data_IF_932875214992
#
_entry.id   IF_932875214992
#
_cell.length_a   1.000
_cell.length_b   1.000
_cell.length_c   1.000
_cell.angle_alpha   90.00
_cell.angle_beta   90.00
_cell.angle_gamma   90.00
#
_symmetry.space_group_name_H-M   'P 1'
#
loop_
_entity.id
_entity.type
_entity.pdbx_description
1 polymer ?
#
# COMPACT_ATOMS: atom_id res chain seq x y z
N UNK A 1 53.65 -29.83 -33.34
CA UNK A 1 51.99 -29.55 -33.29
C UNK A 1 51.74 -28.45 -32.68
N UNK A 2 50.79 -27.66 -33.31
CA UNK A 2 50.20 -26.31 -32.96
C UNK A 2 49.79 -26.21 -31.98
N UNK A 3 49.46 -25.29 -30.88
CA UNK A 3 48.62 -24.38 -30.33
C UNK A 3 49.01 -23.49 -29.25
N UNK A 4 49.64 -22.46 -29.07
CA UNK A 4 49.47 -21.25 -29.18
C UNK A 4 49.65 -20.72 -27.79
N UNK A 5 50.36 -19.85 -27.90
CA UNK A 5 50.53 -18.84 -26.91
C UNK A 5 49.54 -17.82 -26.38
N UNK A 6 49.60 -17.57 -24.89
CA UNK A 6 49.53 -16.13 -24.50
C UNK A 6 50.14 -15.79 -23.20
N UNK A 7 51.24 -14.85 -23.26
CA UNK A 7 52.24 -13.91 -22.56
C UNK A 7 51.15 -12.65 -21.63
N UNK A 8 51.26 -13.24 -20.20
CA UNK A 8 51.15 -12.17 -19.37
C UNK A 8 51.98 -11.14 -18.93
N UNK A 9 52.42 -10.21 -19.13
CA UNK A 9 53.29 -8.83 -19.21
C UNK A 9 53.04 -7.96 -18.08
N UNK A 10 53.57 -8.12 -17.31
CA UNK A 10 53.68 -7.39 -15.86
C UNK A 10 54.12 -5.92 -16.15
N UNK A 11 52.69 -4.76 -15.79
CA UNK A 11 53.00 -3.63 -15.63
C UNK A 11 52.52 -3.18 -14.01
N UNK A 12 53.42 -3.09 -13.48
CA UNK A 12 53.20 -2.15 -12.27
C UNK A 12 53.23 -0.34 -12.75
N UNK A 13 52.39 0.32 -12.56
CA UNK A 13 52.22 1.95 -11.91
C UNK A 13 51.37 1.75 -11.24
N UNK A 14 52.37 1.92 -9.88
CA UNK A 14 51.75 2.84 -8.95
C UNK A 14 51.57 4.40 -9.01
N UNK A 15 50.59 4.42 -8.72
CA UNK A 15 50.11 6.36 -8.72
C UNK A 15 49.13 6.34 -7.49
N UNK A 16 49.70 6.32 -5.48
CA UNK A 16 48.61 7.05 -4.46
C UNK A 16 48.78 8.30 -5.58
N UNK A 17 47.45 8.40 -4.92
CA UNK A 17 46.60 10.22 -4.62
C UNK A 17 45.36 9.92 -4.09
N UNK A 18 44.96 10.60 -2.65
CA UNK A 18 43.90 10.96 -2.36
C UNK A 18 42.85 9.70 -1.83
N UNK A 19 42.59 9.17 -1.04
CA UNK A 19 41.50 8.81 -0.11
C UNK A 19 40.61 9.92 0.13
N UNK A 20 39.69 9.98 -0.52
CA UNK A 20 38.39 9.92 -0.06
C UNK A 20 37.68 8.81 -0.15
N UNK A 21 37.64 8.15 1.05
CA UNK A 21 36.70 7.09 1.55
C UNK A 21 35.27 7.89 1.68
N UNK A 22 34.67 7.85 0.61
CA UNK A 22 33.42 7.96 0.67
C UNK A 22 32.91 6.49 1.14
N UNK A 23 32.67 6.53 3.34
CA UNK A 23 32.29 5.89 3.27
C UNK A 23 30.81 5.34 2.59
N UNK A 24 30.97 3.70 2.47
CA UNK A 24 29.53 2.98 2.49
C UNK A 24 29.38 3.19 3.49
N UNK A 25 28.22 4.31 3.73
CA UNK A 25 27.10 4.61 4.71
C UNK A 25 26.30 3.34 3.97
N UNK A 26 26.23 2.04 4.49
CA UNK A 26 24.66 1.34 4.88
C UNK A 26 24.24 2.20 5.62
N UNK A 27 22.77 2.19 5.14
CA UNK A 27 21.94 3.60 6.05
C UNK A 27 22.36 3.09 7.58
N UNK A 28 22.59 3.89 7.83
CA UNK A 28 23.25 3.93 9.34
C UNK A 28 22.14 3.48 10.03
N UNK A 29 22.40 2.27 11.42
CA UNK A 29 21.58 2.00 11.90
C UNK A 29 20.72 3.04 13.17
N UNK A 30 20.13 4.01 12.44
CA UNK A 30 19.61 4.78 13.09
C UNK A 30 18.43 3.68 13.70
N UNK A 31 18.64 3.27 15.29
CA UNK A 31 17.87 2.14 16.00
C UNK A 31 16.48 2.09 15.53
N UNK A 32 15.88 1.22 14.78
CA UNK A 32 14.82 1.15 14.57
C UNK A 32 13.88 1.32 16.16
N UNK A 33 13.08 2.24 15.83
CA UNK A 33 12.44 2.32 17.20
C UNK A 33 11.45 1.68 17.01
N UNK A 34 11.34 0.98 18.77
CA UNK A 34 10.21 -0.28 18.78
C UNK A 34 8.84 0.48 18.62
N UNK A 35 8.26 0.30 18.97
CA UNK A 35 6.75 0.37 18.70
C UNK A 35 6.29 0.62 20.62
N UNK A 36 6.88 -0.36 21.13
CA UNK A 36 6.71 -0.50 22.70
C UNK A 36 7.41 1.47 22.88
N UNK A 37 8.21 1.43 22.52
CA UNK A 37 9.34 2.70 23.45
C UNK A 37 8.58 3.64 22.79
N UNK A 38 7.91 4.03 21.26
CA UNK A 38 7.09 5.06 20.76
C UNK A 38 5.52 5.27 21.62
N UNK A 39 5.24 4.51 22.56
CA UNK A 39 4.45 4.31 22.90
C UNK A 39 4.65 4.71 24.54
N UNK A 40 5.53 4.15 25.35
CA UNK A 40 6.09 4.46 26.52
C UNK A 40 6.27 6.02 26.13
N UNK A 41 6.91 6.34 25.25
CA UNK A 41 6.96 8.13 24.70
C UNK A 41 5.85 8.97 24.68
N UNK A 42 4.98 8.60 24.28
CA UNK A 42 3.45 8.78 24.09
C UNK A 42 2.76 9.18 25.70
N UNK A 43 2.46 7.92 26.68
CA UNK A 43 2.38 8.03 27.31
C UNK A 43 2.85 9.01 28.35
N UNK A 44 4.19 9.59 28.61
CA UNK A 44 5.03 9.93 29.38
C UNK A 44 5.72 11.01 29.04
N UNK A 45 4.98 11.87 28.11
CA UNK A 45 5.02 13.30 27.54
C UNK A 45 4.33 14.34 27.22
N UNK A 46 4.83 15.37 27.04
CA UNK A 46 3.39 16.64 27.46
C UNK A 46 3.05 16.43 25.54
N UNK A 47 1.98 16.85 25.25
CA UNK A 47 0.71 17.06 24.07
C UNK A 47 1.83 17.52 22.56
N UNK A 48 2.79 18.67 23.38
CA UNK A 48 3.61 19.45 22.23
C UNK A 48 4.72 18.58 21.61
N UNK A 49 5.45 17.61 22.81
CA UNK A 49 6.70 16.93 22.61
C UNK A 49 5.89 15.79 21.67
N UNK A 50 4.80 15.19 22.08
CA UNK A 50 4.44 14.23 21.16
C UNK A 50 4.20 14.42 19.95
N UNK A 51 3.85 15.83 19.59
CA UNK A 51 3.33 16.00 18.49
C UNK A 51 4.72 15.91 17.35
N UNK A 52 6.09 16.30 18.42
CA UNK A 52 7.23 16.83 17.66
C UNK A 52 7.80 15.17 17.44
N UNK A 53 7.61 14.63 18.07
CA UNK A 53 7.81 13.21 18.16
C UNK A 53 7.02 12.33 16.88
N UNK A 54 5.70 12.59 16.84
CA UNK A 54 5.03 11.77 15.63
C UNK A 54 5.66 12.65 14.35
N UNK A 55 5.77 14.06 13.79
CA UNK A 55 6.28 14.25 12.91
C UNK A 55 7.78 13.88 12.56
N UNK A 56 8.70 13.52 13.79
CA UNK A 56 9.96 12.90 13.47
C UNK A 56 9.76 11.67 13.13
N UNK A 57 8.93 10.63 13.43
CA UNK A 57 8.49 9.46 13.37
C UNK A 57 8.14 9.44 11.93
N UNK A 58 6.95 10.09 11.53
CA UNK A 58 6.40 10.18 10.51
C UNK A 58 7.50 10.71 9.25
N UNK A 59 8.15 11.61 9.37
CA UNK A 59 9.55 12.05 8.26
C UNK A 59 10.38 10.75 8.01
N UNK A 60 10.71 9.79 9.09
CA UNK A 60 11.36 8.95 9.05
C UNK A 60 10.93 7.47 8.06
N UNK A 61 9.21 7.63 8.72
CA UNK A 61 8.41 6.20 7.28
C UNK A 61 8.32 6.98 6.06
N UNK A 62 7.89 8.55 5.57
CA UNK A 62 8.03 9.05 4.22
C UNK A 62 8.94 9.00 3.61
N UNK A 63 10.29 8.90 4.36
CA UNK A 63 12.07 9.13 3.70
C UNK A 63 12.29 7.49 3.37
N UNK A 64 11.78 6.61 4.03
CA UNK A 64 12.28 5.55 3.84
C UNK A 64 11.61 4.72 2.89
N UNK A 65 12.37 3.95 1.66
CA UNK A 65 11.84 3.41 0.73
C UNK A 65 11.28 1.85 0.96
N UNK A 66 10.08 1.59 -0.11
CA UNK A 66 9.37 0.61 -0.20
C UNK A 66 10.59 -0.96 0.22
N UNK A 67 11.47 -0.89 -1.00
CA UNK A 67 12.42 -2.13 -0.55
C UNK A 67 13.26 -2.27 1.01
N UNK A 68 13.17 -0.92 1.76
CA UNK A 68 13.70 -0.67 3.21
C UNK A 68 12.64 -1.40 3.67
N UNK A 69 11.33 -0.98 3.91
CA UNK A 69 10.77 -1.40 4.61
C UNK A 69 9.86 -2.50 4.82
N UNK A 70 10.02 -3.32 2.98
CA UNK A 70 10.24 -4.70 2.75
C UNK A 70 11.05 -5.37 3.73
N UNK A 71 12.50 -5.01 3.28
CA UNK A 71 13.47 -5.82 4.38
C UNK A 71 13.49 -5.82 5.50
N UNK A 72 12.80 -4.61 6.34
CA UNK A 72 12.46 -4.87 7.80
C UNK A 72 11.81 -6.01 8.47
N UNK A 73 10.55 -6.03 7.76
CA UNK A 73 9.25 -6.31 7.98
C UNK A 73 9.83 -8.32 7.46
N UNK A 74 10.49 -8.38 6.22
CA UNK A 74 10.98 -9.85 6.15
C UNK A 74 12.24 -10.36 7.08
N UNK A 75 12.89 -9.33 7.81
CA UNK A 75 14.04 -9.65 8.76
C UNK A 75 13.14 -9.79 9.71
N UNK A 76 12.13 -9.41 10.59
CA UNK A 76 11.36 -9.56 11.32
C UNK A 76 10.39 -10.80 11.72
N UNK A 77 10.58 -11.33 10.31
CA UNK A 77 9.72 -12.34 9.98
C UNK A 77 10.24 -13.57 9.79
N UNK A 78 11.72 -13.77 9.75
CA UNK A 78 12.56 -14.08 9.27
C UNK A 78 13.31 -14.73 10.98
N UNK A 79 13.30 -13.92 11.74
CA UNK A 79 13.49 -14.01 13.04
C UNK A 79 12.57 -14.50 14.06
N UNK A 80 11.53 -14.37 13.59
CA UNK A 80 10.49 -14.85 14.21
C UNK A 80 10.61 -16.78 13.81
N UNK A 81 10.41 -16.71 12.60
CA UNK A 81 10.66 -18.35 12.22
C UNK A 81 11.80 -19.14 12.71
N UNK A 82 13.26 -18.16 13.09
CA UNK A 82 14.12 -18.68 13.60
C UNK A 82 14.47 -19.47 15.05
N UNK A 83 13.32 -18.01 15.66
CA UNK A 83 13.44 -17.86 17.10
C UNK A 83 12.00 -18.80 17.44
N UNK A 84 10.97 -19.11 16.93
CA UNK A 84 9.56 -19.97 17.40
C UNK A 84 10.35 -21.21 17.38
N UNK A 85 9.57 -21.93 18.29
CA UNK A 85 9.50 -23.36 18.56
C UNK A 85 8.14 -23.95 18.95
N UNK A 86 6.77 -23.20 18.46
CA UNK A 86 6.10 -23.49 18.88
C UNK A 86 5.86 -24.64 17.64
N UNK A 87 5.60 -24.22 16.71
CA UNK A 87 5.74 -25.46 15.16
C UNK A 87 6.35 -26.04 14.43
N UNK A 88 6.20 -26.75 14.28
CA UNK A 88 6.92 -27.62 13.22
C UNK A 88 7.51 -26.82 11.75
N UNK A 89 7.52 -26.05 11.19
CA UNK A 89 7.59 -25.56 9.85
C UNK A 89 8.45 -26.21 8.84
N UNK A 90 7.61 -26.55 8.13
CA UNK A 90 8.39 -27.17 6.60
C UNK A 90 8.65 -26.32 5.72
N UNK A 91 8.07 -25.06 5.65
CA UNK A 91 8.71 -23.93 4.64
C UNK A 91 7.46 -22.46 4.81
N UNK A 92 8.09 -21.82 4.42
CA UNK A 92 7.32 -20.42 4.20
C UNK A 92 7.24 -19.41 2.96
N UNK A 93 6.30 -18.32 2.79
CA UNK A 93 7.06 -17.20 2.28
C UNK A 93 6.08 -16.12 2.20
N UNK A 94 6.30 -15.22 2.23
CA UNK A 94 6.27 -13.48 2.78
C UNK A 94 6.08 -12.82 1.21
N UNK A 95 4.84 -12.22 0.93
CA UNK A 95 4.27 -11.40 -0.07
C UNK A 95 4.03 -9.93 0.53
N UNK A 96 5.10 -8.73 0.16
CA UNK A 96 4.52 -7.65 0.59
C UNK A 96 4.02 -7.11 -0.35
N UNK A 97 2.74 -6.05 -0.77
CA UNK A 97 2.13 -5.16 -1.52
C UNK A 97 2.37 -3.95 -0.89
N UNK A 98 2.38 -2.66 -1.57
CA UNK A 98 1.72 -1.31 -1.16
C UNK A 98 0.66 -0.65 -2.56
N UNK A 99 -0.31 0.02 -1.69
CA UNK A 99 -1.09 0.83 -2.32
C UNK A 99 -1.10 2.02 -1.63
N UNK A 100 -0.67 3.06 -2.71
CA UNK A 100 -0.74 4.34 -2.79
C UNK A 100 -1.92 5.46 -2.83
N UNK A 101 -2.53 4.25 -3.76
CA UNK A 101 -3.90 5.09 -3.73
C UNK A 101 -5.19 4.76 -3.26
N UNK A 102 -5.41 3.74 -2.02
CA UNK A 102 -6.48 3.71 -1.58
C UNK A 102 -6.91 5.04 -0.22
N UNK A 103 -8.16 5.55 -0.28
CA UNK A 103 -8.64 6.24 0.27
C UNK A 103 -9.63 5.09 1.56
N UNK A 104 -9.72 5.99 2.42
CA UNK A 104 -10.89 6.09 3.28
C UNK A 104 -11.94 6.31 2.85
N UNK A 105 -13.04 5.58 2.49
CA UNK A 105 -14.04 5.88 1.72
C UNK A 105 -15.32 6.23 2.52
N UNK A 106 -15.46 6.56 3.87
CA UNK A 106 -15.94 7.41 5.22
C UNK A 106 -15.85 8.81 5.44
N UNK A 107 -14.12 8.87 5.75
CA UNK A 107 -14.14 10.18 5.76
C UNK A 107 -13.24 10.80 4.62
N UNK A 108 -13.12 10.54 3.60
CA UNK A 108 -13.02 10.50 2.22
C UNK A 108 -11.43 11.12 2.10
N UNK A 109 -10.16 10.66 3.03
CA UNK A 109 -9.05 10.92 3.27
C UNK A 109 -8.13 9.46 2.71
N UNK A 110 -7.10 10.30 1.86
CA UNK A 110 -6.09 9.42 1.31
C UNK A 110 -5.42 8.35 3.12
N UNK A 111 -5.61 7.04 2.81
CA UNK A 111 -5.48 6.39 3.58
C UNK A 111 -3.67 6.14 4.03
N UNK A 112 -3.01 6.06 5.09
CA UNK A 112 -1.14 6.28 5.22
C UNK A 112 -1.38 5.11 5.12
N UNK A 113 -0.06 5.11 4.19
CA UNK A 113 0.85 3.72 4.30
C UNK A 113 0.02 2.24 4.35
N UNK A 114 -0.40 2.35 2.66
CA UNK A 114 -0.99 0.25 2.78
C UNK A 114 -0.50 -0.49 2.59
N UNK A 115 0.96 -0.94 3.32
CA UNK A 115 1.33 -1.92 2.96
C UNK A 115 0.21 -3.52 3.55
N UNK A 116 0.35 -4.20 2.51
CA UNK A 116 -0.61 -5.38 3.11
C UNK A 116 0.57 -6.47 2.44
N UNK A 117 0.61 -7.52 3.74
CA UNK A 117 1.29 -8.92 3.61
C UNK A 117 0.49 -9.84 3.55
N UNK A 118 1.02 -10.72 2.86
CA UNK A 118 0.49 -12.03 3.02
C UNK A 118 1.71 -13.38 3.00
N UNK A 119 1.39 -14.19 4.01
CA UNK A 119 2.44 -14.74 4.46
C UNK A 119 1.50 -16.24 4.57
N UNK A 120 2.90 -17.14 3.91
CA UNK A 120 2.07 -18.57 3.59
C UNK A 120 3.42 -19.61 4.44
N UNK A 121 2.83 -20.52 5.09
CA UNK A 121 3.32 -20.96 6.46
C UNK A 121 3.17 -22.63 6.17
N UNK A 122 3.78 -24.01 5.84
CA UNK A 122 3.60 -24.97 5.58
C UNK A 122 4.15 -25.47 6.73
N UNK A 123 3.41 -26.71 7.31
CA UNK A 123 3.76 -27.63 8.22
C UNK A 123 2.57 -28.75 8.36
N UNK A 124 3.37 -29.88 8.69
CA UNK A 124 2.32 -31.17 8.79
C UNK A 124 1.60 -30.94 10.15
N UNK A 125 0.25 -31.49 9.79
CA UNK A 125 -0.68 -31.18 10.43
C UNK A 125 -0.76 -32.10 11.84
N UNK A 126 -0.26 -33.19 11.32
CA UNK A 126 -0.05 -34.40 12.27
C UNK A 126 1.04 -34.23 13.01
N UNK A 127 2.17 -33.88 12.89
CA UNK A 127 2.84 -33.22 13.94
C UNK A 127 2.75 -32.19 14.79
N UNK A 128 1.77 -31.41 14.26
CA UNK A 128 1.21 -29.84 15.15
C UNK A 128 0.27 -30.14 15.70
N UNK A 129 -0.46 -31.09 16.02
CA UNK A 129 -1.89 -30.87 16.63
C UNK A 129 -2.25 -30.39 17.70
N UNK A 130 -1.46 -30.88 18.73
CA UNK A 130 -1.56 -29.50 19.81
C UNK A 130 -1.03 -28.33 19.59
N UNK A 131 -0.47 -27.88 19.20
CA UNK A 131 -0.01 -26.38 18.98
C UNK A 131 -1.22 -25.85 17.78
N UNK A 132 -2.23 -26.90 16.78
CA UNK A 132 -2.92 -26.20 15.97
C UNK A 132 -4.25 -25.71 16.65
N UNK A 133 -4.47 -26.44 17.79
CA UNK A 133 -5.43 -26.03 18.80
C UNK A 133 -5.97 -24.62 19.30
N UNK A 134 -5.02 -24.04 18.94
CA UNK A 134 -4.51 -22.57 19.54
C UNK A 134 -4.26 -22.16 18.74
N UNK A 135 -4.25 -21.92 17.22
CA UNK A 135 -3.91 -21.47 15.87
C UNK A 135 -3.84 -19.95 16.05
N UNK A 136 -4.61 -19.20 16.57
CA UNK A 136 -4.45 -17.67 17.00
C UNK A 136 -3.18 -17.39 18.17
N UNK A 137 -3.41 -18.05 18.93
CA UNK A 137 -2.26 -17.94 19.77
C UNK A 137 -0.62 -17.95 19.77
N UNK A 138 -0.80 -19.36 19.00
CA UNK A 138 0.65 -20.07 18.18
C UNK A 138 0.85 -19.63 16.92
N UNK A 139 0.41 -19.06 15.98
CA UNK A 139 0.97 -18.54 14.74
C UNK A 139 0.49 -17.25 14.50
N UNK A 140 -0.87 -16.77 14.61
CA UNK A 140 -1.67 -15.58 14.04
C UNK A 140 -1.04 -14.27 15.16
N UNK A 141 -1.01 -14.49 16.38
CA UNK A 141 -0.53 -13.16 17.44
C UNK A 141 1.22 -13.43 17.07
N UNK A 142 1.65 -14.18 17.54
CA UNK A 142 3.00 -14.00 17.29
C UNK A 142 3.84 -13.55 16.37
N UNK A 143 3.12 -14.29 15.21
CA UNK A 143 3.45 -13.81 13.70
C UNK A 143 3.45 -12.30 13.71
N UNK A 144 1.71 -11.39 13.81
CA UNK A 144 1.34 -10.18 14.11
C UNK A 144 2.16 -9.37 14.91
N UNK A 145 3.04 -9.84 16.29
CA UNK A 145 3.46 -9.25 17.18
C UNK A 145 4.70 -8.99 16.57
N UNK A 146 5.45 -10.03 15.77
CA UNK A 146 7.02 -9.53 14.95
C UNK A 146 7.04 -8.98 13.94
N UNK A 147 5.92 -8.86 13.35
CA UNK A 147 6.58 -8.00 12.06
C UNK A 147 5.67 -6.42 12.34
N UNK A 148 5.13 -6.13 13.55
CA UNK A 148 4.89 -5.17 14.05
C UNK A 148 5.85 -4.58 15.12
N UNK A 149 6.70 -5.18 15.55
CA UNK A 149 7.88 -4.88 16.58
C UNK A 149 7.83 -3.32 16.34
N UNK A 150 8.58 -3.02 15.04
CA UNK A 150 8.90 -1.72 14.84
C UNK A 150 7.76 -0.50 14.45
N UNK A 151 8.03 0.51 14.94
CA UNK A 151 7.84 1.61 13.51
C UNK A 151 6.99 1.64 12.65
N UNK A 152 8.13 1.55 11.83
CA UNK A 152 7.64 1.20 10.35
C UNK A 152 6.93 -0.21 10.62
N UNK A 153 6.66 -1.41 10.64
CA UNK A 153 5.61 -2.56 10.77
C UNK A 153 4.26 -2.00 11.30
N UNK A 154 4.69 -1.12 12.83
CA UNK A 154 3.21 -0.51 13.34
C UNK A 154 2.42 0.24 12.83
N UNK A 155 3.32 0.98 11.53
CA UNK A 155 2.40 2.15 11.09
C UNK A 155 2.17 2.20 10.09
N UNK A 156 3.12 1.65 8.67
CA UNK A 156 2.84 0.72 7.54
C UNK A 156 1.81 -0.42 7.13
N UNK A 157 1.63 -1.14 8.23
CA UNK A 157 0.85 -2.11 7.79
C UNK A 157 -0.69 -2.22 7.89
N UNK A 158 -0.87 -2.50 6.64
CA UNK A 158 -2.94 -2.36 6.89
C UNK A 158 -3.20 -3.46 7.20
N UNK A 159 -2.82 -4.82 6.51
CA UNK A 159 -3.25 -6.02 6.87
C UNK A 159 -2.32 -7.03 7.08
N UNK A 160 -2.34 -8.16 7.19
CA UNK A 160 -1.79 -8.97 7.24
C UNK A 160 -2.62 -10.52 7.48
N UNK A 161 -2.20 -10.94 6.30
CA UNK A 161 -3.33 -12.53 5.81
C UNK A 161 -1.93 -14.02 6.13
N UNK A 162 -2.83 -14.78 6.90
CA UNK A 162 -1.57 -15.63 7.27
C UNK A 162 -2.61 -17.20 6.59
N UNK A 163 -1.77 -17.73 5.79
CA UNK A 163 -2.66 -18.77 4.85
C UNK A 163 -3.81 -18.67 4.90
N UNK A 164 -4.55 -17.51 4.18
CA UNK A 164 -5.78 -17.24 3.76
C UNK A 164 -6.97 -16.77 4.92
N UNK A 165 -6.24 -17.07 6.29
CA UNK A 165 -6.74 -15.91 7.28
C UNK A 165 -6.38 -14.45 7.61
N UNK A 166 -7.37 -13.71 7.16
CA UNK A 166 -6.87 -12.24 7.29
C UNK A 166 -7.13 -11.93 8.73
N UNK A 167 -5.81 -11.28 9.73
CA UNK A 167 -5.98 -11.09 11.02
C UNK A 167 -5.87 -10.03 11.11
N UNK A 168 -6.47 -8.80 10.00
CA UNK A 168 -6.04 -7.46 10.09
C UNK A 168 -5.35 -6.84 10.62
N UNK A 169 -4.64 -5.37 10.56
CA UNK A 169 -4.29 -4.49 11.58
C UNK A 169 -5.14 -3.63 12.39
N UNK A 170 -4.81 -4.02 14.23
CA UNK A 170 -5.53 -2.62 15.10
C UNK A 170 -4.53 -1.43 14.63
N UNK A 171 -4.27 -0.30 14.03
CA UNK A 171 -3.75 0.28 14.58
C UNK A 171 -3.44 0.76 16.05
N UNK A 172 -2.74 0.50 16.03
CA UNK A 172 -2.31 0.97 17.71
C UNK A 172 -1.96 2.61 18.37
N UNK A 173 -1.10 2.99 16.81
CA UNK A 173 -0.94 4.46 16.65
C UNK A 173 -1.67 4.84 15.81
N UNK A 174 -2.40 6.23 15.78
CA UNK A 174 -3.00 6.79 14.40
C UNK A 174 -1.95 7.62 13.52
N UNK A 175 -1.53 7.04 12.41
CA UNK A 175 -0.36 7.89 11.82
C UNK A 175 -0.92 9.12 11.35
N UNK A 176 -0.03 10.06 10.90
CA UNK A 176 -0.76 11.54 10.26
C UNK A 176 -0.93 10.96 9.14
N UNK A 177 -2.37 11.44 8.18
CA UNK A 177 -2.83 11.59 6.85
C UNK A 177 -1.38 12.17 6.19
N UNK A 178 -1.54 11.48 4.97
CA UNK A 178 -0.08 12.17 4.15
C UNK A 178 -0.15 13.32 3.93
N UNK A 179 0.40 14.67 3.66
CA UNK A 179 -0.26 15.68 3.00
C UNK A 179 -0.22 15.43 2.16
N UNK A 180 -1.18 16.32 1.48
CA UNK A 180 -1.76 16.43 -0.29
C UNK A 180 -1.70 17.66 -0.38
N UNK A 181 -1.26 17.62 -1.50
CA UNK A 181 -1.05 19.06 -2.66
C UNK A 181 -2.91 19.62 -3.03
N UNK A 182 -2.94 20.76 -2.97
CA UNK A 182 -4.25 21.74 -3.28
C UNK A 182 -4.97 21.03 -4.54
N UNK A 183 -4.52 21.17 -5.60
CA UNK A 183 -4.40 20.36 -6.80
C UNK A 183 -4.49 18.81 -6.69
N UNK A 184 -4.01 17.78 -5.78
CA UNK A 184 -4.43 16.82 -5.56
C UNK A 184 -6.01 16.76 -4.82
N UNK A 185 -5.93 17.68 -3.97
CA UNK A 185 -7.38 17.10 -3.13
C UNK A 185 -8.27 17.91 -4.01
N UNK A 186 -8.43 18.81 -4.97
CA UNK A 186 -9.41 19.62 -5.83
C UNK A 186 -9.81 18.54 -6.94
N UNK A 187 -8.66 16.96 -7.09
CA UNK A 187 -8.79 16.16 -8.30
C UNK A 187 -9.69 14.95 -7.43
N UNK A 188 -9.38 14.72 -6.23
CA UNK A 188 -10.64 14.04 -5.38
C UNK A 188 -11.61 14.39 -5.24
N UNK A 189 -11.89 15.65 -4.78
CA UNK A 189 -13.10 16.13 -4.53
C UNK A 189 -13.87 16.15 -6.34
N UNK A 190 -13.23 16.64 -7.21
CA UNK A 190 -14.36 16.37 -8.42
C UNK A 190 -14.85 14.49 -8.80
N UNK A 191 -13.87 13.74 -8.41
CA UNK A 191 -14.51 12.16 -8.32
C UNK A 191 -15.08 11.95 -7.62
N UNK A 192 -15.25 12.87 -5.80
CA UNK A 192 -16.23 12.17 -5.23
C UNK A 192 -17.50 12.78 -5.59
N UNK A 193 -17.47 14.08 -5.96
CA UNK A 193 -18.36 14.97 -6.30
C UNK A 193 -19.27 13.95 -7.54
N UNK A 194 -18.44 13.31 -8.34
CA UNK A 194 -19.02 12.22 -9.46
C UNK A 194 -20.09 11.22 -8.89
N UNK A 195 -18.92 10.61 -7.91
CA UNK A 195 -19.78 9.73 -6.99
C UNK A 195 -20.84 9.60 -6.27
N UNK A 196 -20.77 10.81 -5.95
CA UNK A 196 -21.84 11.45 -5.12
C UNK A 196 -23.04 11.18 -6.05
N UNK A 197 -23.37 11.95 -7.20
CA UNK A 197 -24.04 12.34 -7.97
C UNK A 197 -24.70 10.78 -8.80
N UNK A 198 -23.41 10.15 -9.01
CA UNK A 198 -23.89 8.84 -9.95
C UNK A 198 -24.74 7.83 -8.63
N UNK A 199 -24.02 8.02 -7.35
CA UNK A 199 -24.93 7.23 -6.04
C UNK A 199 -26.68 7.88 -6.41
N UNK A 200 -26.60 8.50 -6.19
CA UNK A 200 -27.68 9.31 -6.23
C UNK A 200 -29.01 9.47 -7.41
N UNK A 201 -28.34 8.79 -8.49
CA UNK A 201 -28.92 8.77 -9.99
C UNK A 201 -29.40 7.59 -10.00
N UNK A 202 -28.47 6.41 -9.75
CA UNK A 202 -28.57 5.59 -9.91
C UNK A 202 -29.19 4.45 -8.92
N UNK A 203 -29.00 4.86 -7.59
CA UNK A 203 -29.45 4.02 -6.41
C UNK A 203 -30.64 4.56 -5.63
N UNK A 204 -31.62 4.48 -5.67
CA UNK A 204 -32.46 4.90 -4.34
C UNK A 204 -32.74 3.85 -3.19
N UNK A 205 -32.31 2.87 -2.98
CA UNK A 205 -32.10 2.31 -1.98
C UNK A 205 -30.95 2.66 -0.91
N UNK A 206 -31.41 1.97 0.18
CA UNK A 206 -30.71 2.29 1.26
C UNK A 206 -28.91 1.67 1.36
N UNK A 207 -28.26 2.14 1.54
CA UNK A 207 -26.85 2.13 1.17
C UNK A 207 -26.31 0.66 1.78
N UNK A 208 -26.09 -0.34 0.74
CA UNK A 208 -25.20 -1.56 1.02
C UNK A 208 -24.07 -1.86 1.92
N UNK A 209 -23.57 -0.69 1.80
CA UNK A 209 -22.47 -0.40 2.79
C UNK A 209 -22.40 1.05 3.75
N UNK A 210 -21.94 1.13 4.43
CA UNK A 210 -21.95 2.08 5.40
C UNK A 210 -21.02 3.36 4.54
N UNK A 211 -20.67 2.82 3.36
CA UNK A 211 -19.96 4.06 2.42
C UNK A 211 -20.98 4.57 0.83
N UNK A 212 -21.95 3.66 0.98
CA UNK A 212 -23.18 3.57 -0.18
C UNK A 212 -22.97 2.73 -1.18
N UNK A 213 -24.07 1.85 -2.24
CA UNK A 213 -24.05 1.62 -3.00
C UNK A 213 -22.77 1.47 -4.10
N UNK A 214 -21.95 3.10 -3.89
CA UNK A 214 -20.93 3.09 -5.18
C UNK A 214 -19.95 4.02 -4.00
N UNK A 215 -18.51 4.42 -4.52
CA UNK A 215 -17.68 4.42 -3.36
C UNK A 215 -16.49 4.91 -4.22
N UNK A 216 -15.15 6.01 -3.51
CA UNK A 216 -14.36 6.09 -4.46
C UNK A 216 -13.06 5.76 -3.60
N UNK A 217 -12.88 4.34 -3.94
CA UNK A 217 -11.54 3.12 -3.39
C UNK A 217 -10.37 3.35 -3.62
N UNK A 218 -10.13 4.26 -5.07
CA UNK A 218 -8.50 4.47 -5.20
C UNK A 218 -8.50 5.30 -6.16
N UNK A 219 -7.93 6.68 -5.93
CA UNK A 219 -7.34 7.97 -6.72
C UNK A 219 -6.24 8.24 -6.69
N UNK A 220 -5.47 8.55 -8.34
CA UNK A 220 -4.19 9.17 -7.79
C UNK A 220 -3.26 8.58 -8.80
N UNK A 221 -2.02 9.73 -8.63
CA UNK A 221 -1.12 8.98 -9.84
C UNK A 221 -0.40 7.70 -9.14
N UNK A 222 -0.44 6.40 -10.24
CA UNK A 222 0.42 5.51 -10.05
C UNK A 222 1.95 5.70 -10.01
N UNK A 223 2.65 5.00 -8.97
CA UNK A 223 4.12 5.30 -8.72
C UNK A 223 4.75 4.98 -10.02
N UNK A 224 5.65 5.37 -10.80
CA UNK A 224 6.12 5.25 -11.80
C UNK A 224 5.73 4.93 -13.27
N UNK A 225 4.63 5.31 -13.06
CA UNK A 225 3.94 5.37 -14.55
C UNK A 225 3.57 6.77 -14.78
N UNK A 226 2.63 6.96 -15.50
CA UNK A 226 2.41 8.22 -16.76
C UNK A 226 0.96 8.08 -16.42
N UNK A 227 0.69 7.80 -15.77
CA UNK A 227 -1.23 7.01 -15.15
C UNK A 227 -1.85 7.96 -14.15
N UNK A 228 -2.68 8.59 -14.31
CA UNK A 228 -3.83 8.74 -13.20
C UNK A 228 -4.98 7.94 -13.09
N UNK A 229 -5.02 7.42 -12.18
CA UNK A 229 -5.89 6.39 -12.19
C UNK A 229 -6.61 6.45 -10.93
N UNK A 230 -8.18 6.03 -11.02
CA UNK A 230 -9.76 5.69 -10.36
C UNK A 230 -10.29 5.11 -10.27
N UNK A 231 -10.23 3.94 -8.96
CA UNK A 231 -11.21 2.88 -8.45
C UNK A 231 -12.49 3.41 -8.11
N UNK A 232 -13.27 2.97 -8.33
CA UNK A 232 -14.54 3.19 -8.22
C UNK A 232 -15.39 1.97 -8.01
N UNK A 233 -15.60 1.41 -6.71
CA UNK A 233 -16.36 0.32 -6.50
C UNK A 233 -18.04 0.59 -6.91
N UNK A 234 -18.83 -0.53 -7.74
CA UNK A 234 -20.60 -0.56 -7.20
C UNK A 234 -20.36 -1.84 -6.73
N UNK A 235 -21.44 -1.50 -5.14
CA UNK A 235 -21.60 -2.78 -4.66
C UNK A 235 -23.29 -3.28 -4.73
N UNK A 236 -23.94 -2.51 -5.38
CA UNK A 236 -25.21 -2.87 -5.14
C UNK A 236 -25.53 -2.81 -7.35
N UNK A 237 -26.54 -4.20 -7.63
CA UNK A 237 -26.99 -4.07 -8.43
C UNK A 237 -28.56 -3.82 -9.06
N UNK A 238 -28.95 -3.99 -9.65
CA UNK A 238 -30.84 -3.37 -9.49
C UNK A 238 -30.85 -5.14 -10.62
N UNK A 239 -31.03 -6.46 -9.94
CA UNK A 239 -31.57 -7.79 -11.23
C UNK A 239 -32.48 -7.61 -11.83
N UNK A 240 -33.54 -6.67 -11.40
CA UNK A 240 -34.65 -6.93 -11.94
C UNK A 240 -34.49 -6.23 -13.11
N UNK A 241 -33.91 -5.19 -13.36
CA UNK A 241 -33.12 -4.48 -14.63
C UNK A 241 -32.08 -4.68 -15.89
N UNK A 242 -32.06 -3.90 -16.51
CA UNK A 242 -31.09 -4.72 -17.64
C UNK A 242 -29.66 -4.29 -17.18
N UNK A 243 -28.88 -5.42 -16.11
CA UNK A 243 -27.92 -5.29 -16.04
C UNK A 243 -26.79 -5.23 -16.85
N UNK A 244 -26.63 -5.37 -18.33
CA UNK A 244 -25.98 -5.21 -19.49
C UNK A 244 -26.26 -3.83 -19.89
N UNK A 245 -27.23 -3.33 -20.00
CA UNK A 245 -28.07 -2.28 -20.55
C UNK A 245 -26.77 -1.12 -19.20
N UNK A 246 -26.87 -1.33 -17.68
CA UNK A 246 -26.11 -0.76 -17.25
C UNK A 246 -24.52 -0.79 -16.99
N UNK A 247 -24.30 -1.93 -17.42
CA UNK A 247 -22.73 -2.14 -17.81
C UNK A 247 -22.01 -1.24 -18.62
N UNK A 248 -22.74 -1.42 -20.49
CA UNK A 248 -22.58 -0.51 -21.61
C UNK A 248 -22.16 1.09 -21.00
N UNK A 249 -23.69 1.80 -19.90
CA UNK A 249 -23.79 3.06 -19.55
C UNK A 249 -22.61 3.21 -18.89
N UNK A 250 -21.31 2.45 -18.11
CA UNK A 250 -20.87 2.92 -17.16
C UNK A 250 -18.96 3.73 -17.86
N UNK A 251 -19.24 3.11 -19.38
CA UNK A 251 -18.41 3.93 -20.51
C UNK A 251 -18.86 5.34 -20.58
N UNK A 252 -20.21 5.40 -20.81
CA UNK A 252 -20.48 6.96 -21.08
C UNK A 252 -20.24 7.86 -19.37
N UNK A 253 -20.37 7.11 -17.70
CA UNK A 253 -19.93 7.51 -17.15
C UNK A 253 -18.69 7.80 -16.73
N UNK A 254 -17.87 6.90 -17.02
CA UNK A 254 -16.35 7.28 -17.29
C UNK A 254 -16.02 8.37 -18.35
N UNK A 255 -16.53 8.65 -19.51
CA UNK A 255 -16.10 9.26 -20.10
C UNK A 255 -16.43 10.69 -19.62
N UNK A 256 -17.77 10.50 -18.64
CA UNK A 256 -17.90 12.46 -17.93
C UNK A 256 -17.21 12.28 -16.89
N UNK A 257 -16.74 11.61 -16.18
CA UNK A 257 -15.09 12.07 -14.83
C UNK A 257 -14.25 12.36 -15.52
N UNK A 258 -14.14 11.54 -17.13
CA UNK A 258 -12.73 12.42 -17.68
C UNK A 258 -12.86 13.55 -18.28
N UNK A 259 -14.09 14.02 -18.53
CA UNK A 259 -14.32 15.52 -18.93
C UNK A 259 -14.28 16.55 -17.81
N UNK A 260 -14.82 15.93 -16.39
CA UNK A 260 -14.76 16.80 -15.69
C UNK A 260 -13.72 17.03 -15.12
N UNK A 261 -12.55 16.59 -15.03
CA UNK A 261 -11.06 16.75 -15.15
C UNK A 261 -10.44 17.75 -15.98
N UNK A 262 -10.69 16.94 -16.42
CA UNK A 262 -10.03 17.91 -17.98
C UNK A 262 -10.96 19.69 -18.19
N UNK A 263 -11.79 19.58 -18.13
CA UNK A 263 -12.47 21.46 -18.26
C UNK A 263 -11.97 21.84 -17.12
N UNK A 264 -11.16 21.72 -15.74
CA UNK A 264 -10.25 22.22 -15.40
C UNK A 264 -9.02 22.57 -15.76
N UNK A 265 -8.22 23.86 -16.08
CA UNK A 265 -7.43 23.82 -16.48
C UNK A 265 -5.79 23.81 -15.57
N UNK A 266 -6.29 24.03 -14.45
CA UNK A 266 -5.20 23.98 -13.28
C UNK A 266 -4.95 22.39 -12.74
N UNK A 267 -6.18 21.17 -12.97
CA UNK A 267 -5.97 20.22 -13.38
C UNK A 267 -5.27 19.44 -14.74
N UNK A 268 -5.49 19.98 -15.34
CA UNK A 268 -4.57 19.51 -16.58
C UNK A 268 -3.40 19.69 -16.45
N UNK A 269 -2.95 21.12 -15.93
CA UNK A 269 -1.41 21.49 -15.93
C UNK A 269 -1.20 21.00 -14.83
N UNK A 270 -1.38 20.45 -13.18
CA UNK A 270 -1.25 19.86 -12.22
C UNK A 270 -0.50 17.84 -12.72
N UNK A 271 -1.62 17.63 -13.68
CA UNK A 271 -1.26 16.19 -14.25
C UNK A 271 -0.25 16.25 -15.38
N UNK A 272 -0.03 17.30 -16.04
CA UNK A 272 0.82 17.71 -17.23
C UNK A 272 2.52 17.85 -16.65
N UNK A 273 2.11 18.16 -15.46
CA UNK A 273 3.56 18.59 -14.69
C UNK A 273 4.17 17.86 -13.92
N UNK A 274 3.11 16.37 -13.64
CA UNK A 274 3.40 15.23 -12.99
C UNK A 274 3.72 14.00 -14.15
N UNK A 275 3.54 14.74 -15.76
CA UNK A 275 4.22 14.15 -16.71
C UNK A 275 3.49 12.98 -16.91
N UNK A 276 2.18 12.65 -16.29
CA UNK A 276 0.68 11.94 -16.68
C UNK A 276 0.18 12.13 -18.09
N UNK A 277 -0.08 10.75 -18.69
CA UNK A 277 -0.38 10.67 -20.26
C UNK A 277 -1.64 10.22 -20.15
N UNK A 278 -1.96 9.57 -19.11
CA UNK A 278 -3.08 8.87 -19.10
C UNK A 278 -4.09 8.85 -17.93
N UNK A 279 -5.53 8.66 -18.14
CA UNK A 279 -6.62 8.79 -16.85
C UNK A 279 -7.36 7.39 -17.21
N UNK A 280 -7.07 6.77 -16.35
CA UNK A 280 -7.57 5.32 -15.97
C UNK A 280 -8.56 5.37 -15.01
N UNK A 281 -10.19 5.36 -15.73
CA UNK A 281 -11.60 4.76 -14.50
C UNK A 281 -11.65 3.46 -14.79
N UNK A 282 -11.23 2.68 -13.53
CA UNK A 282 -12.49 1.03 -13.66
C UNK A 282 -13.17 1.38 -12.21
N UNK A 283 -14.08 0.50 -12.70
CA UNK A 283 -15.43 -0.12 -12.07
C UNK A 283 -15.34 -1.35 -11.50
N UNK A 284 -15.73 -1.22 -10.68
CA UNK A 284 -14.81 -2.73 -9.54
C UNK A 284 -16.70 -2.75 -9.51
N UNK A 285 -17.27 -4.18 -10.23
CA UNK A 285 -18.49 -4.71 -9.90
C UNK A 285 -18.16 -6.19 -8.91
N UNK A 286 -18.50 -6.45 -7.46
CA UNK A 286 -17.69 -7.35 -7.52
C UNK A 286 -18.85 -8.56 -7.44
N UNK A 287 -20.21 -8.30 -7.92
CA UNK A 287 -21.34 -8.89 -8.17
C UNK A 287 -21.47 -9.46 -9.81
N UNK A 288 -20.48 -8.73 -10.27
CA UNK A 288 -20.72 -9.38 -11.62
C UNK A 288 -18.98 -10.88 -12.00
N UNK A 289 -19.74 -11.15 -12.92
CA UNK A 289 -18.23 -12.57 -13.36
C UNK A 289 -17.33 -11.64 -13.82
N UNK A 290 -17.25 -10.47 -14.67
CA UNK A 290 -16.44 -9.76 -15.04
C UNK A 290 -15.79 -8.91 -13.66
N UNK A 291 -15.58 -8.51 -12.81
CA UNK A 291 -15.56 -7.37 -11.77
C UNK A 291 -14.86 -6.13 -11.73
N UNK A 292 -14.60 -6.34 -13.06
CA UNK A 292 -13.68 -4.89 -13.58
C UNK A 292 -13.47 -4.50 -15.12
N UNK A 293 -14.30 -2.98 -14.89
CA UNK A 293 -15.00 -2.51 -15.89
C UNK A 293 -13.48 -1.17 -16.60
N UNK A 294 -12.71 -1.37 -17.11
CA UNK A 294 -11.56 -0.29 -17.21
C UNK A 294 -11.88 0.47 -18.93
N UNK A 295 -11.70 1.53 -18.16
CA UNK A 295 -11.40 2.62 -19.53
C UNK A 295 -10.44 3.78 -18.76
N UNK A 296 -9.45 3.78 -20.31
CA UNK A 296 -8.88 4.27 -20.38
C UNK A 296 -8.21 6.02 -21.57
N UNK A 297 -8.13 7.17 -21.30
CA UNK A 297 -8.04 8.33 -21.90
C UNK A 297 -6.72 9.00 -22.00
N UNK A 298 -6.11 9.26 -23.13
CA UNK A 298 -5.31 10.13 -23.06
C UNK A 298 -5.22 11.73 -22.98
N UNK A 299 -4.46 12.06 -22.04
CA UNK A 299 -4.22 13.14 -21.79
C UNK A 299 -3.70 13.71 -22.94
N UNK A 300 -3.98 15.46 -23.67
CA UNK A 300 -3.33 15.69 -24.88
C UNK A 300 -3.08 16.98 -24.10
#
# INVERSE_FOLDING_TARGET
MKKTKLLILVLLTLSLILSCSKADQSPSQEKLMRQSELREFYNNHTPEEVEEKRKEVQTMIDNASFEEISNIIEDSFQKWLDTQNILEIDGSSIEITKDHLLMDEVSKNKLYNNLFIKIDIQYDYKKNLEPLKNLPQNLYEPVREALMETVFGALTIRSIDINGTNIGTYLIINPMIPKQSEEELKLQSVAYDFVQEFNQSEFSSEPFTPHGNVALRRIGIKPNTKEFYIEIPIFEVDYEKDVEQFKESLKDKAENLFKRITDHNELKEYLGANQVDTITVEFYTPWDKEPSHIYRYDLE
#
